data_IF_827455764524
#
_entry.id   IF_827455764524
#
_cell.length_a   1.000
_cell.length_b   1.000
_cell.length_c   1.000
_cell.angle_alpha   90.00
_cell.angle_beta   90.00
_cell.angle_gamma   90.00
#
_symmetry.space_group_name_H-M   'P 1'
#
loop_
_entity.id
_entity.type
_entity.pdbx_description
1 polymer ?
#
# COMPACT_ATOMS: atom_id res chain seq x y z
N UNK A 1 16.85 -0.26 -12.40
CA UNK A 1 15.50 -0.95 -12.28
C UNK A 1 14.88 -0.40 -13.58
N UNK A 2 14.92 -1.44 -14.93
CA UNK A 2 14.41 -1.43 -16.01
C UNK A 2 12.70 -1.52 -15.65
N UNK A 3 11.98 -0.57 -16.11
CA UNK A 3 10.47 -0.53 -15.88
C UNK A 3 9.93 -1.58 -17.24
N UNK A 4 9.24 -2.87 -16.47
CA UNK A 4 9.17 -3.42 -17.57
C UNK A 4 7.61 -3.27 -18.15
N UNK A 5 7.67 -2.98 -19.40
CA UNK A 5 6.11 -3.01 -20.50
C UNK A 5 5.49 -4.24 -20.79
N UNK A 6 4.10 -4.62 -20.45
CA UNK A 6 3.34 -5.30 -20.54
C UNK A 6 2.68 -5.14 -22.35
N UNK A 7 2.43 -5.99 -23.17
CA UNK A 7 1.55 -6.02 -23.85
C UNK A 7 0.01 -5.81 -23.44
N UNK A 8 -0.77 -5.24 -23.59
CA UNK A 8 -2.10 -5.44 -23.58
C UNK A 8 -2.83 -6.64 -23.80
N UNK A 9 -3.55 -7.12 -22.31
CA UNK A 9 -4.31 -8.79 -22.36
C UNK A 9 -4.87 -8.64 -21.54
N UNK A 10 -6.01 -9.51 -21.37
CA UNK A 10 -6.85 -10.16 -20.63
C UNK A 10 -6.28 -10.67 -19.09
N UNK A 11 -7.42 -10.39 -18.24
CA UNK A 11 -6.93 -11.27 -16.92
C UNK A 11 -7.99 -12.14 -17.31
N UNK A 12 -7.60 -13.16 -16.22
CA UNK A 12 -8.36 -14.60 -16.12
C UNK A 12 -9.55 -14.43 -14.92
N UNK A 13 -9.10 -13.06 -14.25
CA UNK A 13 -10.70 -12.65 -13.76
C UNK A 13 -11.59 -11.90 -14.55
N UNK A 14 -12.93 -12.27 -14.95
CA UNK A 14 -14.16 -12.39 -15.57
C UNK A 14 -13.93 -11.22 -17.04
N UNK A 15 -12.53 -12.04 -17.46
CA UNK A 15 -12.25 -11.71 -18.63
C UNK A 15 -11.88 -10.24 -19.00
N UNK A 16 -11.45 -9.46 -18.21
CA UNK A 16 -11.60 -8.42 -18.06
C UNK A 16 -10.00 -8.07 -18.42
N UNK A 17 -9.99 -6.17 -18.65
CA UNK A 17 -8.56 -6.12 -19.43
C UNK A 17 -7.69 -5.90 -17.87
N UNK A 18 -6.41 -6.22 -18.13
CA UNK A 18 -5.31 -6.91 -17.02
C UNK A 18 -4.94 -5.46 -16.64
N UNK A 19 -4.92 -4.03 -16.90
CA UNK A 19 -4.57 -2.81 -16.52
C UNK A 19 -5.82 -2.41 -15.60
N UNK A 20 -7.36 -2.96 -15.83
CA UNK A 20 -7.65 -2.39 -15.09
C UNK A 20 -7.99 -3.43 -13.27
N UNK A 21 -7.92 -4.60 -13.60
CA UNK A 21 -7.46 -5.31 -12.47
C UNK A 21 -6.39 -5.22 -11.81
N UNK A 22 -5.41 -4.39 -12.28
CA UNK A 22 -4.33 -4.22 -11.39
C UNK A 22 -4.46 -3.00 -10.99
N UNK A 23 -5.14 -1.85 -11.59
CA UNK A 23 -5.76 -0.49 -10.77
C UNK A 23 -6.50 -0.91 -9.88
N UNK A 24 -7.53 -2.11 -9.67
CA UNK A 24 -8.24 -2.26 -8.92
C UNK A 24 -7.64 -2.90 -7.81
N UNK A 25 -6.86 -3.93 -7.76
CA UNK A 25 -5.78 -4.09 -7.05
C UNK A 25 -4.90 -2.69 -5.54
N UNK A 26 -4.76 -1.79 -6.08
CA UNK A 26 -4.49 -0.61 -5.19
C UNK A 26 -5.91 0.39 -4.72
N UNK A 27 -6.80 0.53 -6.23
CA UNK A 27 -7.87 1.51 -5.81
C UNK A 27 -8.79 0.56 -4.72
N UNK A 28 -9.00 -0.28 -5.35
CA UNK A 28 -10.20 -0.93 -4.21
C UNK A 28 -9.93 -1.17 -2.99
N UNK A 29 -8.24 -1.61 -2.78
CA UNK A 29 -8.50 -1.25 -1.39
C UNK A 29 -7.85 -0.30 -0.55
N UNK A 30 -7.93 0.85 -1.38
CA UNK A 30 -7.93 2.49 -1.04
C UNK A 30 -9.19 2.63 -0.66
N UNK A 31 -10.02 2.77 -1.83
CA UNK A 31 -11.47 3.17 -1.47
C UNK A 31 -12.27 2.64 -0.15
N UNK A 32 -11.97 1.26 -0.18
CA UNK A 32 -12.64 0.42 1.45
C UNK A 32 -11.95 0.88 2.68
N UNK A 33 -10.70 1.32 2.65
CA UNK A 33 -10.01 2.13 3.32
C UNK A 33 -10.73 3.31 4.25
N UNK A 34 -11.49 4.12 3.01
CA UNK A 34 -12.08 5.43 3.60
C UNK A 34 -13.81 5.01 3.93
N UNK A 35 -14.07 3.93 3.94
CA UNK A 35 -15.44 3.54 4.80
C UNK A 35 -15.82 3.22 5.51
N UNK A 36 -16.22 3.72 7.22
CA UNK A 36 -16.58 3.14 8.31
C UNK A 36 -16.69 1.82 8.13
N UNK A 37 -16.59 0.89 9.39
CA UNK A 37 -16.92 -0.57 9.57
C UNK A 37 -16.18 -1.44 8.59
N UNK A 38 -15.51 -0.93 7.27
CA UNK A 38 -15.15 -2.28 6.05
C UNK A 38 -13.86 -1.55 6.15
N UNK A 39 -13.16 -0.76 6.52
CA UNK A 39 -11.62 -0.73 6.18
C UNK A 39 -10.71 -1.47 6.83
N UNK A 40 -11.31 -2.03 7.97
CA UNK A 40 -10.55 -3.56 8.05
C UNK A 40 -10.41 -4.31 7.25
N UNK A 41 -11.13 -4.91 5.86
CA UNK A 41 -11.02 -6.09 5.14
C UNK A 41 -10.00 -5.42 4.04
N UNK A 42 -10.30 -4.39 3.87
CA UNK A 42 -9.45 -3.37 2.73
C UNK A 42 -8.47 -4.23 2.04
N UNK A 43 -7.46 -4.56 2.95
CA UNK A 43 -6.30 -5.18 2.49
C UNK A 43 -6.26 -6.78 1.90
N UNK A 44 -8.01 -7.20 2.21
CA UNK A 44 -8.55 -8.27 0.86
C UNK A 44 -8.40 -8.29 -0.12
N UNK A 45 -8.48 -7.03 -1.03
CA UNK A 45 -8.60 -6.84 -2.09
C UNK A 45 -7.69 -7.14 -3.09
N UNK A 46 -6.20 -6.83 -3.00
CA UNK A 46 -5.09 -7.36 -3.82
C UNK A 46 -5.05 -8.79 -3.21
N UNK A 47 -4.70 -9.68 -1.82
CA UNK A 47 -4.83 -10.75 -1.97
C UNK A 47 -5.77 -11.69 -2.14
N UNK A 48 -7.26 -11.05 -2.41
CA UNK A 48 -8.01 -11.92 -3.10
C UNK A 48 -7.88 -12.04 -5.23
N UNK A 49 -7.44 -10.71 -5.70
CA UNK A 49 -7.02 -10.68 -6.97
C UNK A 49 -5.65 -11.41 -7.33
N UNK A 50 -4.47 -11.47 -6.03
CA UNK A 50 -3.36 -12.16 -6.08
C UNK A 50 -3.99 -13.73 -6.43
N UNK A 51 -4.74 -14.44 -5.48
CA UNK A 51 -5.40 -15.84 -5.51
C UNK A 51 -5.39 -16.30 -6.37
N UNK A 52 -6.57 -15.15 -6.93
CA UNK A 52 -7.69 -15.72 -7.91
C UNK A 52 -6.80 -15.71 -9.17
N UNK A 53 -5.94 -14.37 -9.92
CA UNK A 53 -5.48 -14.53 -10.85
C UNK A 53 -4.49 -16.11 -10.94
N UNK A 54 -5.03 -16.70 -12.48
CA UNK A 54 -3.85 -17.48 -13.17
C UNK A 54 -3.13 -17.12 -14.31
N UNK A 55 -4.05 -16.13 -15.20
CA UNK A 55 -3.17 -16.01 -16.43
C UNK A 55 -1.88 -14.63 -16.75
N UNK A 56 -2.85 -13.70 -15.51
CA UNK A 56 -1.46 -12.47 -15.92
C UNK A 56 -0.78 -12.20 -14.77
N UNK A 57 0.93 -12.68 -15.59
CA UNK A 57 2.04 -11.91 -14.55
C UNK A 57 2.13 -10.38 -13.94
N UNK A 58 1.21 -9.80 -15.22
CA UNK A 58 1.67 -8.09 -14.53
C UNK A 58 0.55 -8.33 -13.69
N UNK A 59 -0.40 -8.51 -13.50
CA UNK A 59 -1.98 -8.72 -12.57
C UNK A 59 -1.66 -9.39 -11.07
N UNK A 60 -0.81 -10.28 -11.24
CA UNK A 60 -0.26 -10.88 -9.50
C UNK A 60 1.61 -10.11 -9.45
N UNK A 61 1.75 -9.76 -10.23
CA UNK A 61 2.96 -8.36 -9.93
C UNK A 61 2.48 -7.08 -9.18
N UNK A 62 1.00 -6.05 -9.53
CA UNK A 62 0.81 -5.57 -8.94
C UNK A 62 -0.10 -5.79 -8.06
N UNK A 63 -0.73 -7.31 -7.83
CA UNK A 63 -1.56 -7.52 -6.50
C UNK A 63 -0.15 -7.74 -5.38
N UNK A 64 0.53 -8.19 -5.89
CA UNK A 64 1.74 -8.88 -4.62
C UNK A 64 1.77 -7.71 -4.41
N UNK A 65 2.63 -6.33 -5.05
CA UNK A 65 3.11 -4.78 -4.73
C UNK A 65 2.13 -4.34 -4.03
N UNK A 66 0.89 -4.47 -4.20
CA UNK A 66 -0.33 -3.70 -3.04
C UNK A 66 -0.87 -4.30 -2.11
N UNK A 67 -0.23 -5.67 -2.25
CA UNK A 67 -0.27 -6.38 -0.65
C UNK A 67 0.89 -6.08 0.46
N UNK A 68 1.94 -6.02 -0.23
CA UNK A 68 3.56 -5.76 0.29
C UNK A 68 3.60 -3.95 0.71
N UNK A 69 2.57 -3.33 0.02
CA UNK A 69 2.54 -1.69 0.62
C UNK A 69 1.92 -1.85 1.35
N UNK A 70 0.56 -2.34 1.61
CA UNK A 70 -0.28 -2.30 2.60
C UNK A 70 0.24 -2.92 4.34
N UNK A 71 1.07 -4.36 3.82
CA UNK A 71 1.83 -4.87 5.07
C UNK A 71 2.82 -3.75 5.68
N UNK A 72 3.32 -3.25 4.94
CA UNK A 72 4.43 -2.27 5.20
C UNK A 72 3.48 -0.92 5.90
N UNK A 73 2.37 -0.32 5.73
CA UNK A 73 1.39 0.60 5.84
C UNK A 73 1.20 0.31 7.61
N UNK A 74 0.73 -1.28 7.60
CA UNK A 74 0.06 -1.75 8.62
C UNK A 74 1.46 -1.70 10.23
N UNK A 75 2.53 -1.80 9.56
CA UNK A 75 3.61 -2.44 10.43
C UNK A 75 4.39 -0.74 10.81
N UNK A 76 4.17 0.53 10.04
CA UNK A 76 4.51 1.77 10.16
C UNK A 76 3.36 2.26 11.03
N UNK A 77 2.24 2.23 10.91
CA UNK A 77 0.95 2.24 11.59
C UNK A 77 1.07 1.63 13.48
N UNK A 78 1.27 0.37 13.74
CA UNK A 78 2.02 -0.26 14.81
C UNK A 78 2.70 0.22 15.48
N UNK A 79 3.96 1.01 14.76
CA UNK A 79 5.41 1.82 15.71
C UNK A 79 4.79 2.94 15.66
N UNK A 80 4.19 3.45 15.11
CA UNK A 80 3.41 4.87 15.57
C UNK A 80 2.41 5.19 16.57
N UNK A 81 1.62 4.01 16.51
CA UNK A 81 0.54 3.80 17.76
C UNK A 81 1.34 3.80 19.33
N UNK A 82 2.46 2.91 19.07
CA UNK A 82 3.26 2.60 20.08
C UNK A 82 4.13 3.77 20.54
N UNK A 83 4.67 4.56 19.43
CA UNK A 83 5.32 5.78 20.08
C UNK A 83 4.33 6.92 20.79
N UNK A 84 3.26 6.90 19.95
CA UNK A 84 2.38 7.85 20.19
C UNK A 84 2.01 7.53 21.52
N UNK A 85 1.89 6.80 21.96
CA UNK A 85 1.38 5.76 23.69
C UNK A 85 2.06 5.99 24.56
N UNK A 86 3.42 5.91 24.08
CA UNK A 86 4.72 6.53 24.82
C UNK A 86 4.60 7.84 25.22
N UNK A 87 4.53 8.80 24.40
CA UNK A 87 4.96 10.06 24.37
C UNK A 87 3.49 10.59 25.46
N UNK A 88 2.37 10.46 24.80
CA UNK A 88 1.10 10.95 25.44
C UNK A 88 0.92 10.24 27.06
N UNK A 89 1.81 9.01 27.38
CA UNK A 89 2.20 8.66 28.96
C UNK A 89 3.14 9.43 29.47
N UNK A 90 3.75 10.05 29.17
CA UNK A 90 4.95 11.03 29.37
C UNK A 90 4.17 11.89 29.59
N UNK A 91 3.32 12.48 28.83
CA UNK A 91 2.62 13.69 28.77
C UNK A 91 2.10 13.92 30.67
N UNK A 92 1.08 12.70 30.46
CA UNK A 92 0.08 12.86 31.56
C UNK A 92 1.34 12.97 33.05
N UNK A 93 2.23 12.52 32.82
CA UNK A 93 3.34 12.51 33.95
C UNK A 93 4.01 13.70 34.58
N UNK A 94 4.69 14.26 33.17
CA UNK A 94 4.92 15.45 33.36
C UNK A 94 4.88 16.94 33.19
N UNK A 95 3.49 16.84 33.81
CA UNK A 95 3.27 18.02 34.02
C UNK A 95 2.35 19.49 33.14
N UNK A 96 2.73 19.14 31.68
CA UNK A 96 2.03 19.29 30.64
C UNK A 96 2.64 20.63 29.81
N UNK A 97 3.98 21.36 29.62
CA UNK A 97 4.35 21.89 28.65
C UNK A 97 5.39 21.46 27.12
N UNK A 98 6.69 20.48 28.01
CA UNK A 98 7.35 20.01 27.00
C UNK A 98 7.04 18.61 25.92
N UNK A 99 5.98 18.10 26.36
CA UNK A 99 4.92 17.40 26.19
C UNK A 99 4.25 17.37 24.59
N UNK A 100 3.87 18.84 24.08
CA UNK A 100 3.28 19.33 23.74
C UNK A 100 3.95 19.75 22.02
N UNK A 101 5.09 19.74 22.42
CA UNK A 101 6.26 20.23 21.31
C UNK A 101 6.69 18.91 20.87
N UNK A 102 6.54 18.01 21.53
CA UNK A 102 7.15 16.35 20.83
C UNK A 102 5.94 16.06 20.24
N UNK A 103 4.69 15.98 20.85
CA UNK A 103 3.17 15.43 19.82
C UNK A 103 3.38 16.12 18.69
N UNK A 104 3.50 17.29 18.72
CA UNK A 104 3.42 18.13 17.00
C UNK A 104 4.36 17.98 15.72
N UNK A 105 5.56 17.56 16.52
CA UNK A 105 6.78 17.31 15.99
C UNK A 105 6.68 16.10 15.12
N UNK A 106 6.43 14.87 16.59
CA UNK A 106 5.59 13.49 16.07
C UNK A 106 4.91 13.57 14.82
N UNK A 107 3.20 14.17 15.04
CA UNK A 107 2.49 14.23 14.13
C UNK A 107 2.78 14.80 12.86
N UNK A 108 3.81 15.43 12.72
CA UNK A 108 4.26 16.13 11.16
C UNK A 108 4.93 15.18 10.42
N UNK A 109 5.55 14.40 11.33
CA UNK A 109 6.30 12.98 10.60
C UNK A 109 5.35 11.74 10.27
N UNK A 110 4.30 12.17 10.44
CA UNK A 110 3.18 10.60 10.62
C UNK A 110 2.99 11.24 9.11
N UNK A 111 2.41 12.82 8.88
CA UNK A 111 2.08 12.93 7.42
C UNK A 111 2.99 12.99 6.71
N UNK A 112 4.44 13.43 7.00
CA UNK A 112 5.11 12.98 6.07
C UNK A 112 5.28 11.57 5.49
N UNK A 113 5.43 10.96 6.18
CA UNK A 113 5.48 9.36 5.96
C UNK A 113 4.24 8.92 5.22
N UNK A 114 3.14 8.98 5.65
CA UNK A 114 1.95 9.19 5.03
C UNK A 114 2.19 9.14 3.62
N UNK A 115 2.45 10.71 3.05
CA UNK A 115 2.44 11.73 1.92
C UNK A 115 3.17 10.48 1.01
N UNK A 116 4.46 10.32 1.89
CA UNK A 116 5.50 9.69 1.25
C UNK A 116 5.11 7.89 0.40
N UNK A 117 4.02 7.22 1.45
CA UNK A 117 3.75 6.13 0.54
C UNK A 117 2.52 6.48 -0.30
N UNK A 118 1.73 7.29 -0.58
CA UNK A 118 0.94 7.74 -1.24
C UNK A 118 1.05 8.20 -2.35
N UNK A 119 2.44 8.80 -2.55
CA UNK A 119 3.24 9.23 -3.59
C UNK A 119 3.31 7.93 -4.47
N UNK A 120 4.26 6.92 -3.39
CA UNK A 120 4.66 5.23 -4.27
C UNK A 120 3.33 4.51 -4.62
N UNK A 121 1.75 4.41 -4.13
CA UNK A 121 0.71 4.16 -4.45
C UNK A 121 0.25 4.87 -5.59
N UNK A 122 0.16 5.86 -6.09
CA UNK A 122 -0.42 7.16 -7.13
C UNK A 122 0.59 6.36 -8.31
N UNK A 123 2.17 7.01 -8.32
CA UNK A 123 2.82 6.35 -8.90
C UNK A 123 2.33 4.69 -9.28
N UNK A 124 2.52 3.82 -8.76
CA UNK A 124 2.03 2.36 -9.20
C UNK A 124 0.66 2.15 -9.86
N UNK A 125 -0.30 2.95 -9.08
CA UNK A 125 -1.80 3.24 -9.52
C UNK A 125 -1.50 3.54 -11.39
N UNK A 126 -1.15 4.73 -11.26
CA UNK A 126 -0.77 5.51 -12.75
C UNK A 126 -0.22 4.39 -13.88
N UNK A 127 0.91 3.63 -13.27
CA UNK A 127 2.14 3.04 -14.09
C UNK A 127 0.63 1.37 -14.41
N UNK A 128 0.44 1.31 -13.37
CA UNK A 128 -0.62 -0.28 -13.42
C UNK A 128 -1.78 -0.16 -14.75
N UNK A 129 -2.63 1.12 -14.51
CA UNK A 129 -3.35 1.67 -16.26
C UNK A 129 -2.62 1.78 -17.26
N UNK A 130 -1.13 1.81 -17.53
CA UNK A 130 -0.26 1.69 -18.53
C UNK A 130 0.09 1.14 -19.00
N UNK A 131 0.37 -0.48 -18.16
CA UNK A 131 0.80 -1.56 -18.56
C UNK A 131 2.28 -1.90 -18.20
N UNK A 132 2.54 -0.99 -16.93
CA UNK A 132 4.02 -0.49 -16.72
C UNK A 132 4.38 -1.04 -15.61
N UNK A 133 5.55 -1.61 -15.23
CA UNK A 133 5.58 -1.92 -14.01
C UNK A 133 6.79 -1.27 -13.39
N UNK A 134 6.01 -0.69 -12.48
CA UNK A 134 7.05 0.20 -11.87
C UNK A 134 7.68 -0.46 -10.07
N UNK A 135 8.58 -0.76 -10.05
CA UNK A 135 9.08 -1.66 -9.06
C UNK A 135 9.41 -0.63 -7.69
N UNK A 136 8.63 -0.80 -6.73
CA UNK A 136 8.76 0.13 -5.71
C UNK A 136 10.00 -0.21 -5.08
N UNK A 137 11.18 0.82 -4.72
CA UNK A 137 12.19 0.97 -3.65
C UNK A 137 11.80 -0.03 -2.56
N UNK A 138 12.52 -0.97 -2.25
CA UNK A 138 12.27 -2.02 -1.03
C UNK A 138 11.24 -3.07 -1.26
N UNK A 139 9.99 -2.90 -1.75
CA UNK A 139 9.27 -4.38 -1.41
C UNK A 139 8.91 -4.48 -3.33
N UNK A 140 9.33 -3.75 -4.54
CA UNK A 140 9.19 -4.34 -5.82
C UNK A 140 9.91 -5.51 -6.26
N UNK A 141 11.59 -5.75 -5.84
CA UNK A 141 12.09 -6.67 -5.74
C UNK A 141 11.52 -8.33 -4.53
N UNK A 142 10.74 -7.98 -3.90
CA UNK A 142 9.64 -9.24 -3.08
C UNK A 142 8.82 -9.24 -4.07
N UNK A 143 7.93 -8.15 -4.40
CA UNK A 143 6.62 -8.50 -5.41
C UNK A 143 6.78 -9.06 -6.77
N UNK A 144 7.97 -9.13 -7.13
CA UNK A 144 8.73 -9.60 -8.09
C UNK A 144 8.99 -11.10 -8.50
N UNK A 145 9.70 -11.07 -6.93
CA UNK A 145 10.21 -12.64 -7.12
C UNK A 145 8.96 -13.61 -6.21
N UNK A 146 7.84 -12.78 -5.58
CA UNK A 146 6.80 -13.74 -5.41
C UNK A 146 5.44 -13.95 -6.42
N UNK A 147 5.68 -13.04 -7.52
CA UNK A 147 4.56 -12.88 -8.67
C UNK A 147 5.08 -13.43 -9.85
N UNK A 148 6.14 -13.09 -10.20
CA UNK A 148 6.57 -13.71 -11.23
C UNK A 148 8.15 -15.12 -11.50
N UNK A 149 7.80 -15.85 -9.82
CA UNK A 149 8.17 -16.84 -10.17
C UNK A 149 7.41 -18.13 -11.03
#
# INVERSE_FOLDING_TARGET
MENKIFEPHKSSIGNLDANVVALIAYLGGAILGFIPGIRYVAFLVPIIIYVIEKDSKFVKFHAMQSILLSAVGVVLSIILAIIISIATAAIIHSGGYGALGALTVLSLLIWIIAIVLLVFFIIAAVKSYKYEIYKMPLIGNWAEKIALK
#
